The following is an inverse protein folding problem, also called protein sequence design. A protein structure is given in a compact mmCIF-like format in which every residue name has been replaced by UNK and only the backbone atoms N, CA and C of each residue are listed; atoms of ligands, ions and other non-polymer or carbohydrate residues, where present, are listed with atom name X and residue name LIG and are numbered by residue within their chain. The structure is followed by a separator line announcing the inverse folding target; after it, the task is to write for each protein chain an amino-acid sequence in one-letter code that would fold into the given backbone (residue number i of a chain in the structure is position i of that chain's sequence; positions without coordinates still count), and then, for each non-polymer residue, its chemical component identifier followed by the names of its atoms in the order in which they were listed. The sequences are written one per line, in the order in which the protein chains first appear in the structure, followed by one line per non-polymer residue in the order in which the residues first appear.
data_IF_718096420678
#
_entry.id   IF_718096420678
#
_cell.length_a   1.000
_cell.length_b   1.000
_cell.length_c   1.000
_cell.angle_alpha   90.00
_cell.angle_beta   90.00
_cell.angle_gamma   90.00
#
_symmetry.space_group_name_H-M   'P 1'
#
loop_
_entity.id
_entity.type
_entity.pdbx_description
1 polymer ?
#
# COMPACT_ATOMS: atom_id res chain seq x y z
N UNK A 1 34.90 -11.61 -3.47
CA UNK A 1 34.30 -11.94 -1.87
C UNK A 1 33.80 -10.53 -1.94
N UNK A 2 32.36 -10.92 -2.25
CA UNK A 2 31.59 -9.61 -2.48
C UNK A 2 30.99 -8.80 -0.89
N UNK A 3 31.40 -7.72 -0.62
CA UNK A 3 31.54 -7.00 0.96
C UNK A 3 30.07 -7.31 1.33
N UNK A 4 29.31 -7.56 2.21
CA UNK A 4 28.08 -7.51 2.97
C UNK A 4 27.24 -6.44 3.07
N UNK A 5 26.17 -5.73 1.94
CA UNK A 5 25.55 -4.55 2.38
C UNK A 5 25.11 -4.81 3.75
N UNK A 6 25.83 -4.21 4.74
CA UNK A 6 25.37 -4.49 5.82
C UNK A 6 23.98 -3.35 6.06
N UNK A 7 22.53 -4.12 6.08
CA UNK A 7 21.09 -3.87 6.32
C UNK A 7 21.15 -2.36 7.31
N UNK A 8 21.18 -1.18 6.79
CA UNK A 8 21.03 -0.25 7.65
C UNK A 8 19.59 -0.02 8.26
N UNK A 9 19.13 -0.59 9.59
CA UNK A 9 18.41 -0.13 10.37
C UNK A 9 17.07 -0.48 9.96
N UNK A 10 16.54 -1.81 10.29
CA UNK A 10 15.34 -2.37 10.04
C UNK A 10 14.68 -1.62 10.16
N UNK A 11 13.33 -1.10 9.12
CA UNK A 11 11.95 -0.39 9.65
C UNK A 11 11.45 -0.92 10.92
N UNK A 12 11.63 0.40 11.53
CA UNK A 12 10.68 -0.07 13.26
C UNK A 12 9.40 -0.79 12.89
N UNK A 13 9.51 -2.03 13.57
CA UNK A 13 7.90 -3.10 13.80
C UNK A 13 6.80 -2.68 13.72
N UNK A 14 5.54 -3.06 12.75
CA UNK A 14 4.54 -2.37 13.04
C UNK A 14 4.09 -0.44 12.50
N UNK A 15 5.28 0.36 12.00
CA UNK A 15 4.69 0.71 11.28
C UNK A 15 4.31 0.56 9.72
N UNK A 16 3.04 0.70 9.31
CA UNK A 16 1.78 0.85 8.22
C UNK A 16 3.05 1.21 6.70
N UNK A 17 2.98 -0.12 5.82
CA UNK A 17 3.99 0.08 4.70
C UNK A 17 2.87 -0.01 4.27
N UNK A 18 2.71 1.39 2.91
CA UNK A 18 1.35 1.15 1.60
C UNK A 18 2.27 0.08 0.56
N UNK A 19 1.38 -0.74 -0.57
CA UNK A 19 1.78 -1.29 -1.25
C UNK A 19 0.78 -0.94 -2.73
N UNK A 20 1.91 -0.28 -3.28
CA UNK A 20 0.83 0.44 -4.44
C UNK A 20 0.64 -0.26 -5.74
N UNK A 21 -0.67 -1.06 -6.24
CA UNK A 21 -0.53 -1.33 -7.54
C UNK A 21 -1.36 -0.60 -8.70
N UNK A 22 -1.03 -0.68 -10.08
CA UNK A 22 -1.63 -0.04 -10.88
C UNK A 22 -1.44 -0.71 -12.05
N UNK A 23 -2.63 -0.57 -13.29
CA UNK A 23 -3.35 -1.39 -14.07
C UNK A 23 -3.98 -0.62 -15.54
N UNK A 24 -3.65 -0.56 -16.51
CA UNK A 24 -4.38 -0.16 -17.39
C UNK A 24 -6.09 -0.48 -17.68
N UNK A 25 -6.48 -1.36 -16.87
CA UNK A 25 -7.92 -1.58 -16.73
C UNK A 25 -8.35 -2.33 -15.37
N UNK A 26 -9.62 -2.35 -14.94
CA UNK A 26 -9.69 -2.60 -13.64
C UNK A 26 -9.18 -3.88 -13.47
N UNK A 27 -10.05 -5.09 -14.31
CA UNK A 27 -9.82 -6.46 -14.39
C UNK A 27 -8.09 -6.94 -14.23
N UNK A 28 -7.52 -5.96 -15.28
CA UNK A 28 -5.71 -6.08 -14.63
C UNK A 28 -5.53 -5.44 -13.70
N UNK A 29 -6.04 -4.41 -13.04
CA UNK A 29 -5.63 -4.32 -11.63
C UNK A 29 -5.70 -5.22 -10.75
N UNK A 30 -7.02 -6.43 -10.20
CA UNK A 30 -7.55 -7.61 -10.03
C UNK A 30 -6.58 -8.33 -10.43
N UNK A 31 -5.89 -8.75 -11.30
CA UNK A 31 -5.23 -9.59 -11.28
C UNK A 31 -3.58 -9.59 -11.28
N UNK A 32 -3.11 -8.11 -11.34
CA UNK A 32 -1.66 -7.45 -10.37
C UNK A 32 -2.36 -8.03 -8.83
N UNK A 33 -3.28 -7.71 -8.28
CA UNK A 33 -3.24 -7.99 -7.12
C UNK A 33 -3.10 -9.41 -6.85
N UNK A 34 -3.82 -10.14 -7.39
CA UNK A 34 -3.57 -11.42 -7.40
C UNK A 34 -2.40 -12.07 -7.47
N UNK A 35 -1.43 -11.74 -8.56
CA UNK A 35 -0.21 -12.37 -8.27
C UNK A 35 1.07 -11.91 -7.66
N UNK A 36 0.70 -10.69 -6.92
CA UNK A 36 1.30 -10.13 -5.65
C UNK A 36 1.17 -11.12 -4.64
N UNK A 37 -0.18 -10.99 -4.50
CA UNK A 37 -0.45 -12.06 -3.29
C UNK A 37 0.26 -13.43 -3.27
N UNK A 38 -0.22 -14.24 -4.50
CA UNK A 38 0.49 -15.58 -4.88
C UNK A 38 2.16 -15.27 -4.59
N UNK A 39 3.17 -14.41 -5.79
CA UNK A 39 4.48 -13.85 -5.45
C UNK A 39 4.48 -13.90 -3.76
N UNK A 40 4.04 -13.25 -3.21
CA UNK A 40 4.59 -12.76 -1.75
C UNK A 40 4.53 -14.22 -0.64
N UNK A 41 3.11 -14.93 -0.92
CA UNK A 41 3.16 -15.84 -0.30
C UNK A 41 4.14 -17.07 -0.05
N UNK A 42 4.29 -17.51 -1.48
CA UNK A 42 5.72 -18.12 -1.77
C UNK A 42 6.58 -17.78 -0.55
N UNK A 43 7.15 -16.46 -0.16
CA UNK A 43 8.02 -16.18 0.32
C UNK A 43 8.16 -15.56 1.40
N UNK A 44 8.28 -16.09 2.98
CA UNK A 44 8.11 -15.40 3.72
C UNK A 44 8.61 -14.43 4.18
N UNK A 45 10.51 -14.75 3.88
CA UNK A 45 11.77 -13.70 3.78
C UNK A 45 11.35 -12.74 3.29
N UNK A 46 10.36 -12.11 2.74
CA UNK A 46 9.73 -11.07 1.67
C UNK A 46 9.56 -9.85 3.33
N UNK A 47 10.52 -8.75 3.54
CA UNK A 47 10.33 -7.97 4.34
C UNK A 47 9.19 -6.87 3.98
N UNK A 48 8.03 -6.79 4.33
CA UNK A 48 7.14 -5.92 3.27
C UNK A 48 7.36 -4.32 3.32
N UNK A 49 8.35 -3.87 3.79
CA UNK A 49 9.45 -2.41 3.68
C UNK A 49 9.76 -2.38 2.15
N UNK A 50 10.45 -3.93 1.97
CA UNK A 50 11.02 -3.89 0.65
C UNK A 50 10.04 -4.46 -0.72
N UNK A 51 9.06 -4.68 -0.72
CA UNK A 51 8.17 -5.06 -1.23
C UNK A 51 7.48 -3.91 -1.62
N UNK A 52 7.29 -3.04 -0.45
CA UNK A 52 6.64 -1.39 -1.04
C UNK A 52 7.38 -0.73 -1.63
N UNK A 53 8.70 -0.40 -1.28
CA UNK A 53 9.68 0.40 -1.99
C UNK A 53 9.75 0.07 -3.28
N UNK A 54 10.16 -1.61 -3.54
CA UNK A 54 10.33 -2.10 -4.83
C UNK A 54 8.92 -1.87 -6.01
N UNK A 55 7.60 -1.83 -5.42
CA UNK A 55 6.42 -1.61 -6.02
C UNK A 55 6.61 0.03 -6.45
N UNK A 56 7.13 1.09 -5.81
CA UNK A 56 7.05 2.35 -5.77
C UNK A 56 7.87 3.14 -6.92
N UNK A 57 8.59 2.01 -7.22
CA UNK A 57 9.80 2.34 -8.36
C UNK A 57 8.88 1.74 -10.09
N UNK A 58 7.98 0.99 -10.03
CA UNK A 58 7.35 0.35 -11.09
C UNK A 58 6.45 1.57 -11.74
N UNK A 59 6.51 1.24 -13.04
CA UNK A 59 5.46 2.16 -13.72
C UNK A 59 4.08 2.35 -13.27
N UNK A 60 3.83 3.48 -13.55
CA UNK A 60 2.24 3.81 -13.03
C UNK A 60 1.79 4.20 -13.75
N UNK A 61 0.27 3.52 -13.90
CA UNK A 61 -1.25 3.74 -14.79
C UNK A 61 -2.48 4.67 -14.04
N UNK A 62 -3.17 3.92 -14.62
CA UNK A 62 -4.45 5.06 -13.91
C UNK A 62 -5.20 4.59 -13.41
N UNK A 63 -5.30 2.69 -13.60
CA UNK A 63 -6.15 2.48 -12.31
C UNK A 63 -5.15 1.96 -11.53
N UNK A 64 -5.59 2.22 -9.88
CA UNK A 64 -5.13 2.24 -8.88
C UNK A 64 -5.29 1.36 -7.83
N UNK A 65 -4.09 0.90 -7.05
CA UNK A 65 -4.82 0.17 -5.40
C UNK A 65 -3.58 0.39 -4.88
N UNK A 66 -3.83 0.51 -3.48
CA UNK A 66 -2.96 0.94 -2.16
C UNK A 66 -3.32 -0.01 -1.27
N UNK A 67 -2.66 -0.61 -0.83
CA UNK A 67 -3.01 -1.58 0.57
C UNK A 67 -2.14 -1.08 1.79
N UNK A 68 -2.95 -0.99 2.38
CA UNK A 68 -2.09 -0.44 4.03
C UNK A 68 -1.92 -1.37 4.50
N UNK A 69 -1.28 -1.93 5.48
CA UNK A 69 -0.84 -2.64 6.47
C UNK A 69 0.79 -2.89 7.17
N UNK A 70 0.29 -3.14 8.06
CA UNK A 70 1.53 -2.91 9.48
C UNK A 70 2.39 -4.44 9.18
N UNK A 71 2.01 -5.66 8.55
CA UNK A 71 2.65 -6.59 8.87
C UNK A 71 1.85 -7.38 7.36
N UNK A 72 2.49 -8.72 6.92
CA UNK A 72 2.34 -9.48 5.70
C UNK A 72 1.09 -10.13 6.03
N UNK A 73 0.25 -10.05 7.26
CA UNK A 73 -0.89 -10.99 6.69
C UNK A 73 -1.98 -9.99 7.13
N UNK A 74 -2.03 -8.64 7.47
CA UNK A 74 -2.75 -7.55 7.08
C UNK A 74 -2.70 -7.12 5.27
N UNK A 75 -1.94 -7.36 4.82
CA UNK A 75 -0.91 -7.31 3.42
C UNK A 75 -2.09 -7.63 2.07
N UNK A 76 -1.39 -9.43 3.13
CA UNK A 76 -2.20 -10.36 1.67
C UNK A 76 -3.66 -10.81 2.34
N UNK A 77 -4.02 -9.86 3.34
CA UNK A 77 -5.71 -10.22 3.18
C UNK A 77 -6.19 -8.72 2.21
N UNK A 78 -5.44 -7.53 2.60
CA UNK A 78 -6.31 -6.52 1.68
C UNK A 78 -5.89 -6.69 -0.10
N UNK A 79 -4.57 -7.67 -0.26
CA UNK A 79 -4.60 -7.83 -1.39
C UNK A 79 -5.48 -8.96 -1.78
N UNK A 80 -5.99 -9.90 -1.36
CA UNK A 80 -7.02 -10.54 -1.82
C UNK A 80 -8.38 -9.83 -2.39
N UNK A 81 -8.93 -8.88 -0.64
CA UNK A 81 -9.74 -7.89 -1.04
C UNK A 81 -9.94 -7.36 -2.60
N UNK A 82 -8.10 -7.21 -2.83
CA UNK A 82 -8.16 -5.76 -4.17
C UNK A 82 -8.46 -6.73 -5.14
N UNK A 83 -7.95 -8.16 -5.10
CA UNK A 83 -8.29 -8.99 -6.15
C UNK A 83 -9.43 -9.65 -6.31
N UNK A 84 -10.38 -9.83 -5.31
CA UNK A 84 -11.71 -10.00 -5.43
C UNK A 84 -12.87 -8.75 -6.07
N UNK A 85 -12.06 -7.30 -6.10
CA UNK A 85 -12.47 -5.96 -6.60
C UNK A 85 -13.25 -5.62 -5.54
N UNK A 86 -13.39 -6.16 -4.22
CA UNK A 86 -13.81 -5.77 -2.78
C UNK A 86 -13.28 -4.56 -1.88
N UNK A 87 -14.18 -3.71 -1.17
CA UNK A 87 -13.58 -2.52 -0.28
C UNK A 87 -12.99 -3.29 0.87
N UNK A 88 -11.81 -3.12 0.89
CA UNK A 88 -11.19 -3.84 2.22
C UNK A 88 -10.61 -2.62 3.35
N UNK A 89 -10.58 -3.50 4.61
CA UNK A 89 -10.20 -2.26 5.68
C UNK A 89 -8.25 -2.46 4.64
N UNK A 90 -8.05 -0.81 4.80
CA UNK A 90 -6.56 -0.67 4.71
C UNK A 90 -6.23 -0.70 2.91
N UNK A 91 -7.46 -0.78 2.35
CA UNK A 91 -7.75 -1.01 0.70
C UNK A 91 -8.34 0.12 0.16
N UNK A 92 -7.60 0.88 -1.06
CA UNK A 92 -8.30 2.11 -1.37
C UNK A 92 -7.71 1.95 -2.67
N UNK A 93 -8.83 1.85 -3.49
CA UNK A 93 -9.09 1.60 -5.06
C UNK A 93 -9.53 2.30 -5.87
N UNK A 94 -8.70 3.22 -7.18
CA UNK A 94 -9.65 4.01 -7.77
C UNK A 94 -8.97 4.46 -8.96
N UNK A 95 -9.28 5.07 -10.08
CA UNK A 95 -8.87 5.70 -11.33
C UNK A 95 -8.15 6.96 -10.71
N UNK A 96 -7.00 7.35 -11.36
CA UNK A 96 -6.42 8.51 -11.24
C UNK A 96 -6.95 9.46 -12.06
N UNK A 97 -7.44 11.03 -12.10
CA UNK A 97 -7.62 11.83 -12.85
C UNK A 97 -6.23 12.32 -12.57
N UNK A 98 -5.64 12.85 -13.76
CA UNK A 98 -5.19 14.57 -13.38
C UNK A 98 -5.79 15.83 -13.12
N UNK A 99 -4.91 16.28 -11.78
CA UNK A 99 -5.56 17.37 -10.91
C UNK A 99 -4.67 18.14 -11.36
N UNK A 100 -5.13 19.80 -11.88
CA UNK A 100 -4.31 21.01 -12.44
C UNK A 100 -4.03 22.05 -10.81
N UNK A 101 -4.63 21.90 -9.60
CA UNK A 101 -5.06 22.41 -8.58
C UNK A 101 -5.18 21.40 -7.53
N UNK A 102 -4.45 21.91 -6.06
CA UNK A 102 -4.45 21.71 -4.67
C UNK A 102 -5.58 22.79 -3.80
N UNK A 103 -6.33 22.32 -2.81
CA UNK A 103 -6.80 22.87 -1.90
C UNK A 103 -6.44 22.39 -0.55
N UNK A 104 -6.51 23.11 0.43
CA UNK A 104 -6.56 22.38 2.00
C UNK A 104 -7.79 22.91 2.58
N UNK A 105 -8.55 21.96 2.67
CA UNK A 105 -9.95 22.64 3.76
C UNK A 105 -9.26 22.29 5.62
N UNK A 106 -9.57 23.56 6.11
CA UNK A 106 -9.51 23.52 7.12
C UNK A 106 -10.96 23.63 8.24
N UNK A 107 -11.27 22.60 9.07
CA UNK A 107 -12.40 22.48 9.32
C UNK A 107 -12.92 23.47 11.03
N UNK A 108 -13.38 23.96 11.13
CA UNK A 108 -14.21 24.51 12.43
C UNK A 108 -13.96 23.80 13.49
N UNK A 109 -14.04 24.53 14.26
CA UNK A 109 -14.69 23.99 15.92
C UNK A 109 -15.39 22.97 15.46
N UNK A 110 -15.42 21.43 16.19
CA UNK A 110 -16.31 20.58 16.24
C UNK A 110 -16.21 18.93 15.69
N UNK A 111 -14.70 19.06 14.54
CA UNK A 111 -14.47 17.75 13.65
C UNK A 111 -13.24 16.94 15.12
N UNK A 112 -12.82 17.89 15.97
CA UNK A 112 -11.54 16.95 16.81
C UNK A 112 -12.83 15.69 17.90
N UNK A 113 -12.34 15.08 18.24
CA UNK A 113 -12.02 13.80 18.93
C UNK A 113 -11.33 13.84 20.31
N UNK A 114 -11.33 13.20 21.62
CA UNK A 114 -11.07 13.25 22.85
C UNK A 114 -9.67 12.25 22.39
N UNK A 115 -8.53 12.89 22.51
CA UNK A 115 -7.19 11.54 22.24
C UNK A 115 -6.40 12.05 20.88
N UNK A 116 -7.05 12.94 19.41
CA UNK A 116 -6.75 13.16 18.64
C UNK A 116 -5.36 13.97 18.54
N UNK A 117 -4.43 13.06 17.53
CA UNK A 117 -3.39 13.76 17.53
C UNK A 117 -2.17 12.93 18.45
N UNK A 118 -2.57 12.40 19.31
CA UNK A 118 -1.77 11.41 20.40
C UNK A 118 -1.16 9.88 19.25
N UNK A 119 -1.07 9.98 18.57
CA UNK A 119 -0.56 8.53 18.02
C UNK A 119 -0.55 8.64 16.41
N UNK A 120 -0.10 9.54 16.04
CA UNK A 120 0.08 10.23 14.77
C UNK A 120 1.69 9.75 14.64
#
# INVERSE_FOLDING_TARGET
MVAGVERGGGWPAGVPVPWVISAKSPAALMVQAQRLAEFVAADDGLEPVDVGLSLAGRSVFEYRAVVVGKDRTELLAGLHDAAAGEPGVGVVAGRSRSLDKTVMVFPGQGAQWVGMGREL
#
